data_IF_359440743784
#
_entry.id   IF_359440743784
#
_cell.length_a   1.000
_cell.length_b   1.000
_cell.length_c   1.000
_cell.angle_alpha   90.00
_cell.angle_beta   90.00
_cell.angle_gamma   90.00
#
_symmetry.space_group_name_H-M   'P 1'
#
loop_
_entity.id
_entity.type
_entity.pdbx_description
1 polymer ?
#
# COMPACT_ATOMS: atom_id res chain seq x y z
N UNK A 1 -12.18 13.46 10.50
CA UNK A 1 -11.99 13.01 9.65
C UNK A 1 -11.65 11.80 9.49
N UNK A 2 -12.61 10.10 8.83
CA UNK A 2 -11.91 9.19 9.13
C UNK A 2 -11.00 9.39 7.52
N UNK A 3 -9.41 8.90 7.66
CA UNK A 3 -8.89 8.64 6.09
C UNK A 3 -9.31 6.97 5.68
N UNK A 4 -9.60 7.51 4.61
CA UNK A 4 -9.96 5.99 3.89
C UNK A 4 -8.82 5.32 2.66
N UNK A 5 -8.04 6.49 2.50
CA UNK A 5 -7.05 6.00 1.39
C UNK A 5 -5.51 6.83 1.93
N UNK A 6 -4.39 6.36 1.39
CA UNK A 6 -3.14 6.80 1.57
C UNK A 6 -2.34 7.10 0.42
N UNK A 7 -1.50 8.20 0.64
CA UNK A 7 -0.61 8.47 -0.38
C UNK A 7 0.71 7.92 -0.21
N UNK A 8 1.88 7.74 -1.36
CA UNK A 8 2.40 7.44 -1.15
C UNK A 8 3.45 7.41 0.01
N UNK A 9 4.13 8.76 0.28
CA UNK A 9 4.59 9.25 1.36
C UNK A 9 3.66 9.04 3.05
N UNK A 10 2.19 8.53 3.15
CA UNK A 10 1.74 8.10 4.39
C UNK A 10 1.28 6.58 4.02
N UNK A 11 1.72 5.93 3.05
CA UNK A 11 2.22 4.70 3.04
C UNK A 11 3.35 3.95 3.51
N UNK A 12 4.08 4.92 3.20
CA UNK A 12 5.61 4.73 3.79
C UNK A 12 5.68 4.80 4.91
N UNK A 13 5.14 5.89 5.81
CA UNK A 13 4.99 6.24 7.15
C UNK A 13 3.89 5.10 7.74
N UNK A 14 3.20 4.41 7.13
CA UNK A 14 1.77 3.33 7.46
C UNK A 14 2.76 1.95 7.63
N UNK A 15 3.57 1.81 6.57
CA UNK A 15 3.93 0.74 7.00
C UNK A 15 5.45 0.78 7.79
N UNK A 16 5.62 1.82 7.81
CA UNK A 16 7.33 1.90 8.89
C UNK A 16 8.20 1.71 7.13
N UNK A 17 8.31 1.93 6.35
CA UNK A 17 9.16 1.50 5.59
C UNK A 17 9.52 2.73 4.59
N UNK A 18 10.66 2.94 4.08
CA UNK A 18 11.41 4.16 3.22
C UNK A 18 10.33 3.92 2.41
N UNK A 19 10.30 5.21 1.19
CA UNK A 19 9.69 5.69 0.45
C UNK A 19 10.14 5.29 -1.08
N UNK A 20 11.52 4.54 -1.00
CA UNK A 20 11.75 3.96 -2.18
C UNK A 20 10.71 2.46 -2.04
N UNK A 21 10.80 2.09 -0.87
CA UNK A 21 10.20 1.16 -0.71
C UNK A 21 8.77 0.85 -0.71
N UNK A 22 8.04 1.61 -0.69
CA UNK A 22 6.91 2.16 -1.08
C UNK A 22 6.61 2.22 -2.37
N UNK A 23 7.53 3.09 -3.03
CA UNK A 23 7.31 2.71 -4.44
C UNK A 23 7.16 1.64 -5.62
N UNK A 24 7.86 0.97 -5.06
CA UNK A 24 8.65 -0.43 -5.34
C UNK A 24 7.12 -1.62 -5.00
N UNK A 25 6.47 -1.09 -4.12
CA UNK A 25 5.22 -2.07 -3.30
C UNK A 25 4.34 -1.55 -4.61
N UNK A 26 4.25 -0.42 -4.52
CA UNK A 26 3.13 -0.23 -5.85
C UNK A 26 3.45 -0.45 -7.25
N UNK A 27 4.49 -0.87 -7.33
CA UNK A 27 4.67 -1.61 -8.84
C UNK A 27 4.31 -2.94 -8.68
N UNK A 28 4.31 -3.97 -7.46
CA UNK A 28 4.01 -5.39 -7.42
C UNK A 28 3.13 -5.31 -7.93
N UNK A 29 2.43 -6.46 -8.59
CA UNK A 29 1.35 -7.70 -9.07
C UNK A 29 0.53 -7.60 -8.38
N UNK A 30 -0.33 -7.07 -8.45
CA UNK A 30 -1.45 -8.02 -7.78
C UNK A 30 -1.48 -6.62 -6.06
N UNK A 31 -0.88 -5.76 -6.13
CA UNK A 31 -0.82 -4.53 -5.02
C UNK A 31 -2.34 -3.59 -5.36
N UNK A 32 -2.95 -3.42 -3.76
CA UNK A 32 -4.10 -2.46 -4.20
C UNK A 32 -3.37 -1.14 -4.51
N UNK A 33 -3.50 -0.89 -5.59
CA UNK A 33 -3.00 0.55 -5.68
C UNK A 33 -3.96 1.18 -7.19
N UNK A 34 -4.51 2.29 -7.11
CA UNK A 34 -5.08 3.13 -7.83
C UNK A 34 -4.29 4.53 -8.43
N UNK A 35 -4.64 4.68 -10.12
CA UNK A 35 -4.14 6.10 -10.18
C UNK A 35 -4.95 6.43 -10.86
N UNK A 36 -5.24 7.79 -10.27
CA UNK A 36 -5.66 8.88 -10.54
C UNK A 36 -4.96 10.61 -10.71
N UNK A 37 -4.93 10.11 -11.95
CA UNK A 37 -4.16 11.36 -12.60
C UNK A 37 -2.95 11.07 -12.78
N UNK A 38 -1.87 12.06 -12.03
CA UNK A 38 -0.54 11.68 -11.36
C UNK A 38 -0.37 11.21 -10.22
N UNK A 39 -1.38 10.74 -9.39
CA UNK A 39 -1.40 10.74 -8.32
C UNK A 39 -1.57 9.47 -7.67
N UNK A 40 -0.93 8.32 -7.47
CA UNK A 40 -1.03 7.15 -6.81
C UNK A 40 -1.85 7.20 -5.48
N UNK A 41 -3.02 6.32 -5.34
CA UNK A 41 -3.85 6.43 -3.83
C UNK A 41 -3.71 4.76 -3.23
N UNK A 42 -3.96 4.46 -2.38
CA UNK A 42 -3.92 3.20 -1.91
C UNK A 42 -5.32 2.97 -0.79
N UNK A 43 -6.11 2.55 -1.23
CA UNK A 43 -7.18 2.48 -0.18
C UNK A 43 -6.74 1.59 0.94
N UNK A 44 -6.65 2.10 1.90
CA UNK A 44 -6.86 1.54 3.21
C UNK A 44 -7.39 -0.23 3.54
N UNK A 45 -8.20 -0.36 3.02
CA UNK A 45 -8.69 -1.63 3.29
C UNK A 45 -8.85 -2.26 2.31
N UNK A 46 -8.27 -2.36 1.21
CA UNK A 46 -7.79 -3.22 0.50
C UNK A 46 -6.44 -3.69 1.02
N UNK A 47 -5.51 -2.78 1.31
CA UNK A 47 -4.03 -2.71 1.92
C UNK A 47 -3.99 -3.68 3.23
N UNK A 48 -4.86 -3.59 3.77
CA UNK A 48 -5.07 -4.11 5.33
C UNK A 48 -5.56 -5.31 4.48
N UNK A 49 -6.06 -5.80 3.85
CA UNK A 49 -6.47 -7.46 3.05
C UNK A 49 -5.16 -8.08 2.33
N UNK A 50 -4.49 -7.40 1.74
CA UNK A 50 -3.58 -7.74 0.92
C UNK A 50 -2.26 -8.11 1.76
N UNK A 51 -2.13 -6.82 2.96
CA UNK A 51 -1.04 -7.67 3.90
C UNK A 51 -1.21 -8.91 4.70
N UNK A 52 -2.52 -9.07 5.30
CA UNK A 52 -3.03 -10.31 5.19
C UNK A 52 -2.78 -11.67 4.71
N UNK A 53 -3.28 -11.32 3.40
CA UNK A 53 -2.65 -12.67 2.32
C UNK A 53 -1.17 -12.68 2.16
N UNK A 54 -0.27 -11.59 2.17
CA UNK A 54 0.95 -11.71 2.03
C UNK A 54 1.30 -12.03 3.22
N UNK A 55 0.90 -12.13 4.19
CA UNK A 55 1.53 -12.42 5.61
C UNK A 55 1.30 -14.20 5.62
N UNK A 56 0.46 -14.32 5.13
CA UNK A 56 0.16 -15.76 5.02
C UNK A 56 0.98 -16.69 3.71
N UNK A 57 1.48 -16.01 3.13
CA UNK A 57 2.23 -16.64 2.05
C UNK A 57 3.65 -16.58 2.57
N UNK A 58 4.25 -15.90 3.61
CA UNK A 58 5.54 -15.45 3.94
C UNK A 58 5.44 -15.81 5.00
N UNK A 59 4.91 -16.91 6.06
CA UNK A 59 4.82 -17.48 7.39
C UNK A 59 6.19 -17.88 7.20
N UNK A 60 6.63 -18.10 8.74
CA UNK A 60 8.08 -18.97 8.54
C UNK A 60 7.57 -19.66 10.10
#
# INVERSE_FOLDING_TARGET
MEQHTLSITELAEYLNIGRNNAYNLTRKEGFPCVSIGKRLIVPIKALEEWLAEEAKKNVR
#
